data_IF_496119869639
#
_entry.id   IF_496119869639
#
_cell.length_a   1.000
_cell.length_b   1.000
_cell.length_c   1.000
_cell.angle_alpha   90.00
_cell.angle_beta   90.00
_cell.angle_gamma   90.00
#
_symmetry.space_group_name_H-M   'P 1'
#
loop_
_entity.id
_entity.type
_entity.pdbx_description
1 polymer ?
#
# COMPACT_ATOMS: atom_id res chain seq x y z
N UNK A 1 28.40 -22.47 -54.16
CA UNK A 1 28.66 -20.92 -53.50
C UNK A 1 27.55 -20.23 -54.18
N UNK A 2 26.32 -19.90 -53.46
CA UNK A 2 25.60 -18.81 -53.85
C UNK A 2 25.54 -17.32 -54.26
N UNK A 3 24.62 -16.77 -55.40
CA UNK A 3 24.58 -15.09 -55.32
C UNK A 3 24.07 -14.53 -53.83
N UNK A 4 24.13 -13.28 -53.49
CA UNK A 4 23.51 -12.19 -52.86
C UNK A 4 22.01 -12.61 -53.00
N UNK A 5 22.18 -12.05 -54.24
CA UNK A 5 19.96 -12.26 -54.29
C UNK A 5 19.75 -13.67 -54.11
N UNK A 6 20.22 -14.75 -54.53
CA UNK A 6 19.81 -16.05 -54.58
C UNK A 6 19.49 -16.84 -52.86
N UNK A 7 20.41 -16.30 -52.22
CA UNK A 7 20.79 -16.19 -50.80
C UNK A 7 19.83 -15.48 -50.34
N UNK A 8 19.27 -14.57 -50.62
CA UNK A 8 18.15 -13.34 -49.64
C UNK A 8 17.01 -14.01 -50.05
N UNK A 9 16.37 -14.56 -51.41
CA UNK A 9 15.20 -15.44 -51.64
C UNK A 9 14.86 -16.94 -51.12
N UNK A 10 16.27 -17.41 -50.79
CA UNK A 10 16.08 -18.73 -50.40
C UNK A 10 16.12 -18.92 -48.94
N UNK A 11 16.63 -17.90 -48.52
CA UNK A 11 16.73 -17.62 -46.76
C UNK A 11 14.90 -16.67 -46.28
N UNK A 12 14.36 -15.97 -47.18
CA UNK A 12 12.77 -14.76 -47.17
C UNK A 12 13.61 -13.79 -46.80
N UNK A 13 14.46 -13.58 -47.07
CA UNK A 13 15.29 -12.11 -47.02
C UNK A 13 15.61 -10.99 -47.73
N UNK A 14 15.77 -9.82 -47.71
CA UNK A 14 16.12 -8.90 -48.43
C UNK A 14 17.60 -8.94 -48.96
N UNK A 15 17.98 -8.61 -49.91
CA UNK A 15 19.36 -7.89 -50.21
C UNK A 15 19.96 -7.28 -49.42
N UNK A 16 19.05 -6.44 -49.23
CA UNK A 16 19.44 -5.05 -48.08
C UNK A 16 19.60 -5.78 -46.58
N UNK A 17 18.87 -6.56 -46.24
CA UNK A 17 19.54 -7.24 -44.68
C UNK A 17 20.77 -8.17 -44.89
N UNK A 18 20.88 -8.66 -45.75
CA UNK A 18 22.20 -9.37 -46.11
C UNK A 18 23.42 -8.38 -45.98
N UNK A 19 23.33 -7.09 -46.93
CA UNK A 19 24.00 -6.13 -47.23
C UNK A 19 24.67 -5.31 -45.27
N UNK A 20 23.34 -5.25 -44.98
CA UNK A 20 23.35 -5.08 -43.33
C UNK A 20 24.48 -5.90 -42.21
N UNK A 21 24.08 -7.42 -42.71
CA UNK A 21 24.77 -8.55 -41.88
C UNK A 21 25.79 -8.30 -42.41
N UNK A 22 26.58 -7.98 -43.70
CA UNK A 22 27.93 -7.77 -43.84
C UNK A 22 28.50 -6.90 -43.60
N UNK A 23 27.95 -5.56 -43.61
CA UNK A 23 28.36 -4.38 -42.58
C UNK A 23 28.61 -3.84 -41.35
N UNK A 24 27.98 -5.13 -40.37
CA UNK A 24 28.21 -5.13 -38.98
C UNK A 24 29.02 -6.57 -39.04
N UNK A 25 29.21 -6.53 -39.70
CA UNK A 25 30.27 -7.82 -39.68
C UNK A 25 29.81 -9.51 -38.88
N UNK A 26 28.25 -9.28 -39.08
CA UNK A 26 27.22 -10.47 -38.79
C UNK A 26 27.38 -11.95 -39.08
N UNK A 27 27.12 -11.33 -40.80
CA UNK A 27 27.83 -12.61 -41.90
C UNK A 27 28.70 -11.68 -43.30
N UNK A 28 29.59 -12.14 -43.72
CA UNK A 28 30.34 -11.92 -44.04
C UNK A 28 30.32 -12.98 -45.84
N UNK A 29 30.61 -12.26 -46.60
CA UNK A 29 31.09 -13.51 -47.46
C UNK A 29 31.76 -14.23 -47.91
N UNK A 30 32.35 -15.69 -48.05
CA UNK A 30 33.64 -16.36 -48.26
C UNK A 30 33.56 -16.17 -49.24
N UNK A 31 33.53 -15.10 -50.50
CA UNK A 31 34.44 -15.23 -51.65
C UNK A 31 33.13 -14.23 -52.28
N UNK A 32 34.33 -13.54 -53.46
CA UNK A 32 33.63 -12.81 -54.47
C UNK A 32 33.97 -12.77 -55.58
N UNK A 33 32.98 -13.03 -56.71
CA UNK A 33 33.12 -13.50 -57.99
C UNK A 33 34.08 -12.68 -58.85
N UNK A 34 34.92 -13.29 -59.82
CA UNK A 34 35.69 -12.05 -60.86
C UNK A 34 34.87 -11.06 -60.94
N UNK A 35 33.84 -10.39 -60.87
CA UNK A 35 32.71 -9.31 -61.50
C UNK A 35 32.43 -8.25 -60.05
N UNK A 36 33.50 -8.70 -58.58
CA UNK A 36 32.97 -8.07 -57.84
C UNK A 36 31.66 -8.60 -56.62
N UNK A 37 30.99 -9.73 -57.40
CA UNK A 37 29.25 -10.22 -56.63
C UNK A 37 29.86 -10.88 -55.48
N UNK A 38 29.18 -10.93 -54.21
CA UNK A 38 29.42 -11.30 -53.41
C UNK A 38 28.94 -12.79 -53.13
N UNK A 39 29.50 -13.92 -52.57
CA UNK A 39 29.18 -15.40 -52.64
C UNK A 39 29.43 -15.69 -51.34
N UNK A 40 28.20 -16.42 -51.47
CA UNK A 40 28.02 -17.36 -49.72
C UNK A 40 28.62 -18.47 -50.14
N UNK A 41 29.49 -19.29 -49.12
CA UNK A 41 29.08 -20.85 -49.17
C UNK A 41 28.58 -21.43 -47.93
N UNK A 42 28.84 -23.09 -47.94
CA UNK A 42 28.29 -23.75 -46.75
C UNK A 42 28.00 -23.24 -45.53
N UNK A 43 29.43 -23.09 -45.18
CA UNK A 43 29.46 -22.14 -43.53
C UNK A 43 28.41 -21.16 -43.29
N UNK A 44 28.30 -20.02 -44.61
CA UNK A 44 28.26 -18.60 -44.37
C UNK A 44 26.53 -19.07 -44.64
N UNK A 45 25.91 -20.15 -45.01
CA UNK A 45 24.40 -20.76 -44.68
C UNK A 45 23.76 -21.36 -43.88
N UNK A 46 24.88 -21.97 -43.60
CA UNK A 46 24.99 -22.30 -41.55
C UNK A 46 25.02 -21.38 -40.67
N UNK A 47 25.65 -20.30 -41.09
CA UNK A 47 25.53 -19.11 -40.19
C UNK A 47 24.23 -18.13 -40.10
N UNK A 48 23.85 -18.26 -41.17
CA UNK A 48 22.50 -17.67 -41.57
C UNK A 48 21.88 -18.23 -41.18
N UNK A 49 21.07 -19.32 -41.06
CA UNK A 49 20.22 -20.07 -40.10
C UNK A 49 20.37 -20.02 -38.79
N UNK A 50 21.64 -19.86 -37.90
CA UNK A 50 21.85 -19.66 -36.75
C UNK A 50 21.37 -18.35 -36.86
N UNK A 51 21.45 -17.62 -37.32
CA UNK A 51 21.21 -15.73 -37.18
C UNK A 51 19.59 -15.75 -36.92
N UNK A 52 18.97 -16.32 -37.75
CA UNK A 52 17.50 -16.43 -38.10
C UNK A 52 17.28 -17.05 -36.98
N UNK A 53 17.26 -18.08 -36.80
CA UNK A 53 16.89 -18.93 -34.92
C UNK A 53 16.82 -18.30 -34.15
N UNK A 54 18.12 -17.35 -34.46
CA UNK A 54 17.92 -16.42 -32.85
C UNK A 54 17.86 -15.43 -33.12
N UNK A 55 17.17 -14.84 -34.10
CA UNK A 55 16.02 -13.54 -34.15
C UNK A 55 14.77 -14.45 -34.01
N UNK A 56 14.47 -15.23 -34.28
CA UNK A 56 12.93 -15.58 -34.31
C UNK A 56 13.01 -15.72 -32.52
N UNK A 57 13.92 -16.07 -31.91
CA UNK A 57 14.15 -16.15 -30.53
C UNK A 57 13.94 -14.82 -30.00
N UNK A 58 13.80 -13.56 -30.60
CA UNK A 58 13.81 -12.02 -30.06
C UNK A 58 15.45 -11.62 -29.59
N UNK A 59 16.59 -12.41 -30.10
CA UNK A 59 17.59 -12.13 -29.81
C UNK A 59 18.13 -10.08 -30.58
N UNK A 60 18.66 -9.81 -30.06
CA UNK A 60 19.24 -8.28 -30.57
C UNK A 60 20.09 -8.70 -31.85
N UNK A 61 20.48 -8.36 -32.86
CA UNK A 61 21.46 -8.30 -33.98
C UNK A 61 22.82 -8.44 -33.48
N UNK A 62 23.15 -7.38 -31.92
CA UNK A 62 24.60 -7.76 -31.64
C UNK A 62 24.86 -8.38 -30.37
N UNK A 63 23.46 -8.91 -29.75
CA UNK A 63 23.66 -10.35 -28.71
C UNK A 63 24.36 -11.72 -29.85
N UNK A 64 23.38 -11.90 -31.29
CA UNK A 64 23.75 -12.58 -31.35
C UNK A 64 25.32 -12.84 -32.35
N UNK A 65 25.68 -11.46 -32.93
CA UNK A 65 27.06 -11.30 -32.72
C UNK A 65 27.96 -11.23 -31.87
N UNK A 66 27.21 -11.10 -30.45
CA UNK A 66 28.58 -12.02 -29.26
C UNK A 66 28.77 -13.15 -29.25
N UNK A 67 27.22 -13.92 -29.10
CA UNK A 67 27.22 -15.07 -29.25
C UNK A 67 27.80 -16.18 -30.57
N UNK A 68 27.90 -15.63 -31.63
CA UNK A 68 28.52 -16.32 -32.82
C UNK A 68 29.92 -15.68 -32.91
N UNK A 69 30.57 -14.87 -31.87
CA UNK A 69 32.16 -14.36 -32.08
C UNK A 69 32.82 -15.34 -31.02
N UNK A 70 31.97 -15.31 -29.83
CA UNK A 70 32.72 -15.74 -29.15
C UNK A 70 32.01 -16.85 -28.47
N UNK A 71 33.01 -17.75 -28.45
CA UNK A 71 32.70 -19.21 -27.42
C UNK A 71 32.30 -19.14 -26.01
N UNK A 72 32.09 -17.89 -25.28
CA UNK A 72 32.03 -17.73 -24.02
C UNK A 72 30.72 -16.90 -23.29
N UNK A 73 29.66 -16.66 -24.23
CA UNK A 73 28.71 -16.45 -23.73
C UNK A 73 27.40 -17.85 -24.29
N UNK A 74 27.32 -18.75 -23.37
CA UNK A 74 26.46 -19.48 -23.56
C UNK A 74 25.13 -19.23 -23.65
N UNK A 75 24.36 -19.91 -24.64
CA UNK A 75 22.97 -19.60 -25.12
C UNK A 75 22.35 -19.86 -24.29
N UNK A 76 22.28 -20.84 -23.06
CA UNK A 76 21.18 -20.63 -21.77
C UNK A 76 21.41 -19.31 -21.17
N UNK A 77 22.61 -18.61 -21.07
CA UNK A 77 22.78 -17.24 -20.74
C UNK A 77 22.04 -16.14 -20.49
N UNK A 78 21.80 -15.78 -22.38
CA UNK A 78 21.19 -15.02 -23.30
C UNK A 78 19.75 -15.20 -23.19
N UNK A 79 19.42 -16.21 -23.23
CA UNK A 79 17.69 -17.01 -22.78
C UNK A 79 17.85 -16.54 -21.49
N UNK A 80 18.58 -16.56 -20.71
CA UNK A 80 18.02 -16.03 -19.26
C UNK A 80 17.90 -14.53 -18.92
N UNK A 81 18.94 -13.93 -19.30
CA UNK A 81 18.41 -12.73 -19.65
C UNK A 81 17.37 -11.60 -20.77
N UNK A 82 16.90 -12.83 -21.63
CA UNK A 82 15.80 -12.33 -22.51
C UNK A 82 14.62 -12.85 -21.64
N UNK A 83 14.71 -13.34 -21.00
CA UNK A 83 13.18 -14.21 -20.21
C UNK A 83 13.20 -13.02 -19.00
N UNK A 84 14.51 -12.73 -18.13
CA UNK A 84 14.18 -11.48 -17.32
C UNK A 84 13.82 -10.20 -17.64
N UNK A 85 14.34 -9.71 -19.19
CA UNK A 85 13.47 -8.72 -19.77
C UNK A 85 12.62 -8.73 -20.21
N UNK A 86 12.08 -10.20 -20.55
CA UNK A 86 10.72 -9.91 -20.82
C UNK A 86 9.50 -10.02 -19.14
N UNK A 87 10.02 -10.81 -18.12
CA UNK A 87 9.44 -10.74 -17.07
C UNK A 87 8.86 -9.25 -16.87
N UNK A 88 10.18 -8.28 -16.57
CA UNK A 88 9.84 -7.05 -16.17
C UNK A 88 8.89 -6.39 -16.97
N UNK A 89 9.28 -6.23 -18.26
CA UNK A 89 8.10 -5.43 -19.25
C UNK A 89 6.61 -6.40 -18.88
N UNK A 90 6.29 -7.64 -18.33
CA UNK A 90 5.24 -8.37 -17.99
C UNK A 90 4.53 -7.48 -16.90
N UNK A 91 5.69 -7.20 -15.91
CA UNK A 91 5.70 -6.74 -14.81
C UNK A 91 4.99 -5.02 -14.63
N UNK A 92 5.92 -4.14 -15.57
CA UNK A 92 5.39 -3.07 -15.99
C UNK A 92 4.11 -2.89 -16.74
N UNK A 93 3.87 -3.96 -17.95
CA UNK A 93 2.64 -3.85 -18.00
C UNK A 93 1.33 -4.00 -17.36
N UNK A 94 1.23 -4.82 -16.78
CA UNK A 94 0.81 -5.28 -15.51
C UNK A 94 0.23 -4.42 -14.73
N UNK A 95 1.14 -3.83 -13.84
CA UNK A 95 1.10 -2.32 -13.28
C UNK A 95 0.55 -1.49 -13.58
N UNK A 96 0.68 -0.92 -15.27
CA UNK A 96 0.26 0.28 -15.87
C UNK A 96 -1.39 -0.62 -16.39
N UNK A 97 -1.44 -1.38 -16.16
CA UNK A 97 -3.05 -2.03 -16.60
C UNK A 97 -3.78 -1.93 -15.25
N UNK A 98 -3.40 -2.55 -13.97
CA UNK A 98 -4.03 -2.43 -12.61
C UNK A 98 -3.88 -0.40 -12.51
N UNK A 99 -3.06 0.18 -12.29
CA UNK A 99 -3.43 1.52 -12.61
C UNK A 99 -4.63 1.94 -13.35
N UNK A 100 -4.46 1.63 -14.99
CA UNK A 100 -5.51 2.15 -15.64
C UNK A 100 -7.37 1.64 -14.99
N UNK A 101 -7.02 -0.10 -14.70
CA UNK A 101 -8.37 0.25 -13.84
C UNK A 101 -9.05 0.63 -12.56
N UNK A 102 -8.20 1.26 -11.93
CA UNK A 102 -8.25 2.10 -10.69
C UNK A 102 -8.80 3.33 -11.15
N UNK A 103 -8.12 4.16 -11.97
CA UNK A 103 -8.62 5.29 -12.80
C UNK A 103 -10.23 4.73 -13.40
N UNK A 104 -10.21 3.78 -14.02
CA UNK A 104 -11.68 3.42 -14.79
C UNK A 104 -12.60 3.04 -13.53
N UNK A 105 -12.52 2.68 -12.59
CA UNK A 105 -13.48 2.51 -11.30
C UNK A 105 -13.69 3.57 -11.31
N UNK A 106 -13.21 4.30 -10.82
CA UNK A 106 -13.53 6.14 -10.72
C UNK A 106 -13.98 6.61 -10.92
N UNK A 107 -13.85 6.87 -12.32
CA UNK A 107 -14.77 7.48 -13.78
C UNK A 107 -16.34 7.24 -13.36
N UNK A 108 -16.49 5.72 -13.73
CA UNK A 108 -17.40 4.59 -13.55
C UNK A 108 -18.59 4.85 -12.62
N UNK A 109 -18.10 5.63 -11.23
CA UNK A 109 -19.00 6.02 -10.09
C UNK A 109 -19.86 7.49 -10.44
N UNK A 110 -19.76 7.69 -11.93
CA UNK A 110 -20.74 9.11 -12.26
C UNK A 110 -20.63 10.53 -11.64
N UNK A 111 -19.22 10.56 -11.74
CA UNK A 111 -18.75 12.02 -11.37
C UNK A 111 -17.80 12.01 -12.59
N UNK A 112 -18.05 12.82 -13.48
CA UNK A 112 -16.94 13.31 -14.72
C UNK A 112 -16.01 14.00 -13.53
N UNK A 113 -14.61 13.46 -13.40
CA UNK A 113 -13.77 15.11 -12.98
C UNK A 113 -13.39 15.46 -13.42
N UNK A 114 -13.19 16.70 -12.83
CA UNK A 114 -13.13 17.90 -13.39
C UNK A 114 -11.52 17.81 -14.17
N UNK A 115 -10.76 18.33 -15.56
CA UNK A 115 -9.54 18.47 -15.59
C UNK A 115 -8.11 18.97 -14.84
N UNK A 116 -8.65 19.13 -13.72
CA UNK A 116 -7.99 19.50 -12.96
C UNK A 116 -7.34 18.16 -11.84
N UNK A 117 -9.18 17.61 -11.72
CA UNK A 117 -8.72 16.31 -10.61
C UNK A 117 -8.28 15.47 -10.96
N UNK A 118 -8.06 14.90 -12.77
CA UNK A 118 -7.75 14.29 -13.40
C UNK A 118 -5.79 14.49 -12.72
N UNK A 119 -5.28 15.75 -13.01
CA UNK A 119 -3.86 15.88 -13.02
C UNK A 119 -3.45 15.29 -11.68
N UNK A 120 -4.25 15.76 -10.41
CA UNK A 120 -3.94 15.88 -9.20
C UNK A 120 -4.24 14.31 -8.82
N UNK A 121 -5.26 13.06 -9.62
CA UNK A 121 -4.98 11.76 -9.48
C UNK A 121 -3.83 11.07 -9.98
N UNK A 122 -3.28 12.19 -11.49
CA UNK A 122 -2.13 11.62 -11.80
C UNK A 122 -0.80 11.58 -11.03
N UNK A 123 -0.95 13.04 -10.20
CA UNK A 123 0.33 13.07 -9.46
C UNK A 123 0.35 12.13 -8.25
N UNK A 124 -0.95 11.89 -7.96
CA UNK A 124 -1.13 10.77 -6.61
C UNK A 124 -0.70 9.59 -6.78
N UNK A 125 -0.90 8.99 -7.63
CA UNK A 125 -0.45 8.24 -8.22
C UNK A 125 1.11 7.89 -8.84
N UNK A 126 1.33 8.60 -9.03
CA UNK A 126 2.95 8.91 -9.03
C UNK A 126 3.64 8.63 -8.15
N UNK A 127 3.54 9.67 -7.05
CA UNK A 127 3.85 9.73 -5.89
C UNK A 127 3.59 8.67 -5.14
N UNK A 128 2.41 7.46 -4.90
CA UNK A 128 2.43 6.64 -3.95
C UNK A 128 3.45 5.73 -4.76
N UNK A 129 3.39 5.57 -5.86
CA UNK A 129 4.67 4.20 -6.26
C UNK A 129 5.86 4.44 -6.09
N UNK A 130 5.94 5.45 -5.70
CA UNK A 130 7.42 5.55 -4.74
C UNK A 130 7.55 5.64 -3.47
N UNK A 131 6.03 5.12 -2.50
CA UNK A 131 5.95 4.65 -1.21
C UNK A 131 5.70 2.90 -1.20
N UNK A 132 4.51 3.01 -2.42
CA UNK A 132 3.82 1.51 -2.39
C UNK A 132 3.85 0.74 -3.66
N UNK A 133 3.79 -1.00 -3.29
CA UNK A 133 3.65 -1.57 -4.35
C UNK A 133 2.30 -1.30 -4.70
N UNK A 134 2.13 -1.86 -5.46
CA UNK A 134 1.03 -1.59 -6.65
C UNK A 134 -0.35 -2.84 -5.89
N UNK A 135 0.31 -3.75 -5.35
CA UNK A 135 -0.95 -4.82 -4.09
C UNK A 135 -1.19 -3.79 -3.10
N UNK A 136 -0.16 -3.45 -2.58
CA UNK A 136 -0.61 -2.55 -1.22
C UNK A 136 -1.90 -1.41 -1.94
N UNK A 137 -1.88 -0.54 -2.90
CA UNK A 137 -2.03 0.11 -3.37
C UNK A 137 -3.69 -0.33 -3.91
N UNK A 138 -4.05 -1.31 -4.19
CA UNK A 138 -4.95 -1.69 -4.30
C UNK A 138 -5.65 -1.87 -3.18
N UNK A 139 -5.00 -2.45 -2.15
CA UNK A 139 -5.57 -2.54 -0.36
C UNK A 139 -5.80 -1.46 -0.15
N UNK A 140 -5.24 0.05 -0.24
CA UNK A 140 -5.15 1.01 0.70
C UNK A 140 -6.84 1.65 -0.44
N UNK A 141 -6.54 2.01 -1.46
CA UNK A 141 -7.69 2.39 -2.32
C UNK A 141 -9.37 1.40 -2.04
N UNK A 142 -8.75 0.25 -2.39
CA UNK A 142 -10.46 -0.26 -1.92
C UNK A 142 -10.93 -0.31 -0.34
N UNK A 143 -10.10 -0.25 0.51
CA UNK A 143 -10.63 -0.01 1.70
C UNK A 143 -11.13 1.71 1.79
N UNK A 144 -10.28 2.87 0.76
CA UNK A 144 -10.47 3.98 1.39
C UNK A 144 -12.24 4.15 1.05
N UNK A 145 -13.15 3.33 0.41
CA UNK A 145 -14.73 3.38 -0.06
C UNK A 145 -15.28 3.37 1.28
N UNK A 146 -14.48 2.29 2.25
CA UNK A 146 -15.39 2.04 3.66
C UNK A 146 -15.24 2.94 4.44
N UNK A 147 -13.36 3.69 4.56
CA UNK A 147 -13.05 4.99 5.75
C UNK A 147 -13.92 6.21 5.68
N UNK A 148 -13.24 6.54 4.09
CA UNK A 148 -13.86 7.65 3.98
C UNK A 148 -14.80 8.38 4.46
N UNK A 149 -15.82 7.83 4.40
CA UNK A 149 -17.62 7.82 4.83
C UNK A 149 -17.54 8.46 6.83
N UNK A 150 -16.43 8.07 7.18
CA UNK A 150 -16.09 8.22 8.74
C UNK A 150 -14.92 9.14 8.97
N UNK A 151 -13.58 8.87 7.46
CA UNK A 151 -12.74 10.14 7.49
C UNK A 151 -13.62 11.36 7.20
N UNK A 152 -13.77 11.81 6.33
CA UNK A 152 -14.79 12.69 5.88
C UNK A 152 -15.46 13.95 7.02
N UNK A 153 -16.19 13.57 7.75
CA UNK A 153 -16.30 13.98 9.26
C UNK A 153 -16.03 14.39 10.07
N UNK A 154 -14.86 13.75 10.52
CA UNK A 154 -13.60 13.57 11.19
C UNK A 154 -12.65 14.61 11.04
N UNK A 155 -11.96 14.60 9.51
CA UNK A 155 -11.39 16.17 9.16
C UNK A 155 -11.64 16.99 9.30
N UNK A 156 -13.36 17.12 9.05
CA UNK A 156 -14.17 18.66 9.68
C UNK A 156 -14.31 18.52 11.00
N UNK A 157 -14.44 17.77 11.67
CA UNK A 157 -14.24 18.03 13.03
C UNK A 157 -13.06 18.59 13.40
N UNK A 158 -11.81 17.91 12.93
CA UNK A 158 -10.31 18.10 13.49
C UNK A 158 -9.69 19.86 12.87
N UNK A 159 -10.66 20.15 12.13
CA UNK A 159 -10.76 21.56 11.34
C UNK A 159 -11.35 22.52 11.74
N UNK A 160 -12.51 22.19 12.42
CA UNK A 160 -13.12 23.28 13.39
C UNK A 160 -11.93 23.28 14.78
N UNK A 161 -11.51 22.39 15.59
CA UNK A 161 -10.76 22.50 16.77
C UNK A 161 -9.89 23.13 16.34
N UNK A 162 -8.75 23.48 15.17
CA UNK A 162 -7.73 24.48 14.86
C UNK A 162 -8.52 25.64 14.66
N UNK A 163 -9.48 25.73 13.80
CA UNK A 163 -9.87 27.30 13.49
C UNK A 163 -10.34 27.59 14.93
N UNK A 164 -10.78 27.38 16.35
CA UNK A 164 -11.09 27.52 17.30
C UNK A 164 -9.83 27.43 18.14
N UNK A 165 -8.71 27.63 17.52
CA UNK A 165 -7.30 27.70 18.35
C UNK A 165 -7.00 26.61 19.39
N UNK A 166 -7.51 25.62 19.47
CA UNK A 166 -7.45 24.48 20.08
C UNK A 166 -6.00 23.81 20.27
N UNK A 167 -5.02 23.60 21.10
CA UNK A 167 -4.09 23.42 21.29
C UNK A 167 -4.04 21.39 20.72
N UNK A 168 -3.16 21.23 20.13
CA UNK A 168 -2.77 19.99 19.37
C UNK A 168 -2.60 18.50 20.94
N UNK A 169 -2.04 19.85 21.69
CA UNK A 169 -1.82 18.42 23.47
C UNK A 169 -2.70 18.76 24.38
N UNK A 170 -3.69 19.49 23.88
CA UNK A 170 -4.66 20.52 25.02
C UNK A 170 -5.68 18.21 25.17
N UNK A 171 -6.49 17.91 25.96
CA UNK A 171 -6.92 16.97 26.08
C UNK A 171 -8.33 16.94 25.47
N UNK A 172 -9.02 18.15 24.89
CA UNK A 172 -10.02 18.14 24.02
C UNK A 172 -10.21 17.62 22.74
N UNK A 173 -8.63 17.39 22.04
CA UNK A 173 -8.14 16.80 21.41
C UNK A 173 -7.99 15.17 20.91
N UNK A 174 -7.95 14.89 21.95
CA UNK A 174 -7.46 13.45 22.16
C UNK A 174 -8.32 12.83 21.70
N UNK A 175 -10.18 13.00 21.84
CA UNK A 175 -11.07 11.98 21.19
C UNK A 175 -10.94 11.82 19.75
N UNK A 176 -10.16 13.32 18.78
CA UNK A 176 -10.36 13.05 17.60
C UNK A 176 -8.49 12.60 17.10
N UNK A 177 -7.74 12.32 17.96
CA UNK A 177 -6.40 11.82 17.80
C UNK A 177 -6.63 10.05 17.96
N UNK A 178 -7.34 9.83 18.63
CA UNK A 178 -8.14 8.56 19.05
C UNK A 178 -8.90 7.70 17.72
N UNK A 179 -9.50 8.52 17.55
CA UNK A 179 -10.88 8.45 16.43
C UNK A 179 -10.35 8.41 15.04
N UNK A 180 -8.90 9.36 14.80
CA UNK A 180 -8.24 9.09 14.05
C UNK A 180 -7.15 7.83 14.01
N UNK A 181 -6.82 7.12 14.67
CA UNK A 181 -5.78 6.37 15.23
C UNK A 181 -6.58 5.16 14.91
N UNK A 182 -7.45 5.49 14.78
CA UNK A 182 -8.52 3.77 14.49
C UNK A 182 -8.88 3.99 13.52
N UNK A 183 -9.56 5.09 12.47
CA UNK A 183 -9.61 4.54 11.33
C UNK A 183 -8.64 4.87 10.52
N UNK A 184 -7.53 5.14 10.75
CA UNK A 184 -6.18 4.71 9.79
C UNK A 184 -6.02 3.04 10.09
N UNK A 185 -6.01 2.75 11.27
CA UNK A 185 -5.79 1.17 11.66
C UNK A 185 -6.65 0.60 10.69
N UNK A 186 -8.16 1.01 10.77
CA UNK A 186 -8.56 0.15 10.31
C UNK A 186 -8.63 0.05 8.71
N UNK A 187 -8.07 1.59 8.22
CA UNK A 187 -8.26 1.52 6.70
C UNK A 187 -6.81 0.87 6.06
N UNK A 188 -5.79 1.06 7.00
CA UNK A 188 -4.31 -0.16 6.88
C UNK A 188 -4.87 -1.91 7.77
N UNK A 189 -5.90 -1.96 7.47
CA UNK A 189 -5.30 -3.15 8.51
C UNK A 189 -4.69 -3.47 9.58
N UNK A 190 -4.10 -2.58 9.93
CA UNK A 190 -3.48 -2.70 11.68
C UNK A 190 -2.14 -2.69 10.85
N UNK A 191 -1.65 -2.54 9.76
CA UNK A 191 0.09 -2.71 9.38
C UNK A 191 0.46 -1.45 9.29
N UNK A 192 1.65 -1.48 10.26
CA UNK A 192 1.95 -0.28 10.68
C UNK A 192 3.21 0.44 10.16
N UNK A 193 3.63 -0.34 9.17
CA UNK A 193 4.41 -0.31 8.43
C UNK A 193 3.80 0.59 7.30
N UNK A 194 2.83 0.51 6.86
CA UNK A 194 1.98 0.68 6.01
C UNK A 194 1.65 2.43 6.01
N UNK A 195 1.13 1.96 7.52
CA UNK A 195 0.84 3.63 8.21
C UNK A 195 1.83 4.23 8.26
N UNK A 196 2.89 4.02 8.71
CA UNK A 196 3.93 5.02 8.68
C UNK A 196 4.73 4.87 7.43
N UNK A 197 4.67 4.63 6.35
CA UNK A 197 5.39 5.41 4.65
C UNK A 197 3.91 5.77 4.88
N UNK A 198 2.84 5.74 4.50
CA UNK A 198 1.84 6.93 4.58
C UNK A 198 1.82 8.29 4.84
N UNK A 199 1.81 7.90 6.70
CA UNK A 199 1.91 9.27 6.97
C UNK A 199 3.37 10.12 6.71
N UNK A 200 4.84 9.37 6.07
CA UNK A 200 6.20 10.26 5.37
C UNK A 200 5.49 10.31 4.27
N UNK A 201 5.23 9.70 3.29
CA UNK A 201 4.40 10.12 2.03
C UNK A 201 3.37 11.85 1.98
N UNK A 202 2.61 11.60 3.09
CA UNK A 202 2.21 12.76 3.37
C UNK A 202 2.78 14.42 3.98
N UNK A 203 4.17 13.60 4.62
CA UNK A 203 4.93 15.16 5.28
C UNK A 203 5.69 15.20 4.00
N UNK A 204 6.20 14.55 3.33
CA UNK A 204 7.26 14.96 2.25
C UNK A 204 6.54 15.27 0.82
N UNK A 205 5.26 15.14 0.17
CA UNK A 205 5.06 14.87 -1.00
C UNK A 205 3.82 15.90 -0.77
N UNK A 206 3.62 16.80 0.04
CA UNK A 206 2.25 17.74 -0.06
C UNK A 206 1.99 18.76 -1.25
N UNK A 207 2.21 18.80 -2.38
CA UNK A 207 2.04 19.22 -3.67
C UNK A 207 1.01 17.55 -4.57
N UNK A 208 1.45 16.84 -4.18
CA UNK A 208 1.09 15.52 -5.22
C UNK A 208 -0.08 15.60 -4.60
N UNK A 209 -0.92 16.00 -2.72
CA UNK A 209 -2.09 15.35 -2.22
C UNK A 209 -3.28 16.16 -3.10
N UNK A 210 -4.27 15.81 -3.11
CA UNK A 210 -5.45 16.16 -3.23
C UNK A 210 -6.12 17.21 -2.69
N UNK A 211 -6.78 18.15 -2.91
CA UNK A 211 -7.37 19.22 -2.30
C UNK A 211 -8.35 19.18 -1.10
N UNK A 212 -9.09 17.82 -1.55
CA UNK A 212 -10.07 16.80 -1.11
C UNK A 212 -9.42 16.22 0.55
N UNK A 213 -8.16 15.96 0.40
CA UNK A 213 -7.55 15.60 1.67
C UNK A 213 -7.28 16.37 2.62
N UNK A 214 -6.17 15.76 4.30
CA UNK A 214 -5.72 16.53 5.31
C UNK A 214 -4.90 17.00 4.40
N UNK A 215 -4.70 18.55 4.47
CA UNK A 215 -3.66 19.52 4.04
C UNK A 215 -2.52 19.19 5.08
N UNK A 216 -1.77 19.73 5.30
CA UNK A 216 -0.16 19.56 5.81
C UNK A 216 -0.69 20.44 7.40
N UNK A 217 -1.01 21.72 7.41
CA UNK A 217 -0.85 21.82 8.63
C UNK A 217 -1.91 21.07 9.49
N UNK A 218 -3.43 20.07 9.02
CA UNK A 218 -3.98 19.59 9.83
C UNK A 218 -3.27 17.87 10.33
N UNK A 219 -2.58 17.63 9.28
CA UNK A 219 -1.90 16.49 9.63
C UNK A 219 -1.02 16.53 10.65
N UNK A 220 -0.14 17.79 10.97
CA UNK A 220 0.40 18.03 11.56
C UNK A 220 -0.06 18.51 13.12
N UNK A 221 -0.96 19.09 12.95
CA UNK A 221 -1.88 18.96 14.42
C UNK A 221 -2.34 18.03 14.81
N UNK A 222 -3.06 17.37 14.28
CA UNK A 222 -2.96 15.46 14.19
C UNK A 222 -2.30 14.88 14.77
N UNK A 223 -0.92 15.00 14.25
CA UNK A 223 -0.20 13.69 14.51
C UNK A 223 0.74 14.33 15.63
N UNK A 224 0.64 15.67 16.22
CA UNK A 224 0.97 16.20 17.35
C UNK A 224 0.21 15.45 18.95
N UNK A 225 -0.95 15.32 18.39
CA UNK A 225 -2.16 15.12 19.72
C UNK A 225 -1.89 13.26 19.53
N UNK A 226 -1.73 12.51 18.25
CA UNK A 226 -0.88 10.84 18.51
C UNK A 226 -0.41 11.06 18.78
N UNK A 227 1.33 11.55 18.63
CA UNK A 227 2.50 11.32 19.51
C UNK A 227 2.43 11.53 20.92
N UNK A 228 1.45 12.52 21.58
CA UNK A 228 1.67 12.57 22.83
C UNK A 228 0.70 11.51 23.35
N UNK A 229 -0.41 10.76 22.55
CA UNK A 229 -0.96 9.63 23.21
C UNK A 229 -0.23 8.29 23.01
N UNK A 230 0.61 8.08 21.93
CA UNK A 230 1.73 7.38 22.00
C UNK A 230 2.11 7.20 23.23
N UNK A 231 2.70 8.65 23.03
CA UNK A 231 3.42 8.89 24.55
C UNK A 231 3.29 8.03 25.96
N UNK A 232 1.78 8.62 26.04
CA UNK A 232 0.80 8.24 26.86
C UNK A 232 0.93 6.45 27.48
N UNK A 233 0.51 5.86 26.33
CA UNK A 233 0.75 5.01 26.20
C UNK A 233 1.86 3.80 26.39
N UNK A 234 3.05 4.26 26.14
CA UNK A 234 4.36 4.14 26.14
C UNK A 234 4.80 4.17 27.49
N UNK A 235 4.23 4.99 28.27
CA UNK A 235 4.26 4.92 30.14
C UNK A 235 4.01 3.48 30.88
N UNK A 236 2.76 3.15 30.00
CA UNK A 236 1.98 1.90 30.63
C UNK A 236 2.29 0.48 30.49
N UNK A 237 2.76 0.57 29.05
CA UNK A 237 2.98 -0.40 27.93
C UNK A 237 4.00 -0.30 27.32
N UNK A 238 4.90 -1.31 27.07
CA UNK A 238 6.16 -1.44 26.31
C UNK A 238 4.87 -1.63 24.74
N UNK A 239 6.19 -1.97 23.69
CA UNK A 239 6.05 -2.42 22.58
C UNK A 239 6.06 -3.65 21.98
N UNK A 240 5.96 -4.14 22.67
CA UNK A 240 5.85 -5.65 22.32
C UNK A 240 3.99 -5.98 23.49
N UNK A 241 4.05 -5.30 24.36
CA UNK A 241 2.60 -5.69 24.97
C UNK A 241 1.75 -4.71 24.04
N UNK A 242 1.87 -3.86 23.02
CA UNK A 242 0.90 -3.22 22.74
C UNK A 242 1.14 -4.04 20.99
N UNK A 243 1.61 -4.39 20.57
CA UNK A 243 2.36 -5.49 19.55
C UNK A 243 0.69 -6.87 19.94
N UNK A 244 0.29 -7.25 21.26
CA UNK A 244 0.21 -8.24 21.67
C UNK A 244 -1.02 -8.20 21.44
N UNK A 245 -1.77 -7.36 21.62
CA UNK A 245 -3.71 -6.34 21.62
C UNK A 245 -4.25 -6.79 20.79
N UNK A 246 -5.27 -7.78 20.77
CA UNK A 246 -6.14 -8.25 20.05
C UNK A 246 -7.31 -7.25 19.59
N UNK A 247 -7.56 -7.40 18.48
CA UNK A 247 -8.59 -6.03 17.79
C UNK A 247 -10.21 -7.08 17.81
N UNK A 248 -10.89 -6.22 18.76
CA UNK A 248 -12.24 -6.07 19.06
C UNK A 248 -12.99 -5.53 17.86
N UNK A 249 -14.59 -6.13 17.34
CA UNK A 249 -14.87 -5.38 16.79
C UNK A 249 -15.93 -4.10 16.89
N UNK A 250 -15.51 -3.27 16.13
CA UNK A 250 -16.69 -2.21 16.97
C UNK A 250 -17.59 -2.19 16.98
N UNK A 251 -18.73 -3.35 16.81
CA UNK A 251 -19.99 -3.78 16.68
C UNK A 251 -20.04 -4.21 18.61
N UNK A 252 -19.42 -4.54 18.91
CA UNK A 252 -19.27 -5.21 20.20
C UNK A 252 -19.32 -4.19 21.38
N UNK A 253 -18.17 -3.13 21.24
CA UNK A 253 -18.19 -1.97 21.69
C UNK A 253 -19.23 -1.18 21.89
N UNK A 254 -20.14 -1.00 20.57
CA UNK A 254 -21.17 -0.08 20.34
C UNK A 254 -22.30 -0.73 21.64
N UNK A 255 -22.57 -2.27 21.24
CA UNK A 255 -23.55 -2.86 21.31
C UNK A 255 -23.29 -2.69 23.47
N UNK A 256 -22.19 -2.78 23.52
CA UNK A 256 -21.75 -3.00 24.95
C UNK A 256 -22.19 -1.41 26.00
N UNK A 257 -21.93 -0.59 24.91
CA UNK A 257 -22.05 0.91 25.21
C UNK A 257 -23.87 1.39 24.93
N UNK A 258 -24.24 0.94 24.56
CA UNK A 258 -25.70 1.05 24.07
C UNK A 258 -26.53 0.35 25.47
N UNK A 259 -26.37 -0.68 25.65
CA UNK A 259 -26.83 -1.41 26.82
C UNK A 259 -26.46 -0.56 28.52
N UNK A 260 -24.79 -0.20 28.61
CA UNK A 260 -24.70 0.80 29.79
C UNK A 260 -25.42 1.98 29.40
N UNK A 261 -25.50 2.37 28.70
CA UNK A 261 -26.13 3.84 28.54
C UNK A 261 -27.79 3.47 28.93
N UNK A 262 -28.46 2.51 28.16
CA UNK A 262 -29.59 1.81 28.54
C UNK A 262 -30.21 1.67 29.96
N UNK A 263 -29.17 1.51 30.86
CA UNK A 263 -28.83 1.05 32.29
C UNK A 263 -28.94 2.61 33.00
N UNK A 264 -27.96 2.96 32.48
CA UNK A 264 -27.77 4.45 33.00
C UNK A 264 -28.70 5.59 32.47
N UNK A 265 -29.55 5.40 31.95
CA UNK A 265 -31.27 6.44 31.78
C UNK A 265 -32.22 6.12 32.30
N UNK A 266 -32.27 4.44 32.97
CA UNK A 266 -32.90 4.07 33.64
C UNK A 266 -32.55 3.97 35.33
N UNK A 267 -31.85 4.93 35.68
CA UNK A 267 -31.03 5.76 37.26
C UNK A 267 -30.77 3.84 37.35
N UNK A 268 -30.28 3.17 37.10
CA UNK A 268 -29.68 1.49 37.63
C UNK A 268 -28.55 1.44 38.39
N UNK A 269 -28.57 1.36 40.06
CA UNK A 269 -27.22 2.14 40.01
C UNK A 269 -26.29 0.44 39.67
N UNK A 270 -24.86 1.20 40.25
CA UNK A 270 -23.89 -0.35 39.69
C UNK A 270 -23.77 -1.06 40.68
N UNK A 271 -24.39 -1.15 41.25
CA UNK A 271 -24.57 -2.71 42.34
C UNK A 271 -25.96 -3.66 41.88
N UNK A 272 -26.69 -2.88 41.05
CA UNK A 272 -27.74 -3.98 40.88
C UNK A 272 -26.85 -5.41 39.72
N UNK A 273 -27.63 -6.31 39.57
CA UNK A 273 -27.55 -7.56 38.94
C UNK A 273 -27.49 -6.93 37.63
N UNK A 274 -27.77 -6.43 37.22
CA UNK A 274 -28.20 -6.25 35.33
C UNK A 274 -26.76 -5.42 35.05
N UNK A 275 -26.56 -4.42 36.09
CA UNK A 275 -25.26 -3.64 36.14
C UNK A 275 -23.73 -4.50 35.72
N UNK A 276 -23.83 -5.65 36.95
CA UNK A 276 -22.72 -6.34 37.04
C UNK A 276 -22.40 -7.39 35.96
N UNK A 277 -23.92 -7.75 35.47
CA UNK A 277 -23.61 -8.80 34.28
C UNK A 277 -23.35 -7.99 33.59
N UNK A 278 -23.50 -6.88 32.87
CA UNK A 278 -22.57 -6.11 31.76
C UNK A 278 -21.54 -5.69 32.04
N UNK A 279 -20.73 -5.49 33.35
CA UNK A 279 -19.09 -4.92 33.90
C UNK A 279 -19.04 -6.36 33.28
N UNK A 280 -19.07 -7.69 33.84
CA UNK A 280 -18.71 -9.49 33.61
C UNK A 280 -18.25 -9.18 31.63
N UNK A 281 -19.55 -8.71 31.38
CA UNK A 281 -19.27 -8.84 29.89
C UNK A 281 -18.35 -7.76 29.30
N UNK A 282 -18.26 -6.41 29.76
CA UNK A 282 -16.68 -5.73 29.29
C UNK A 282 -15.41 -6.13 29.78
N UNK A 283 -15.31 -7.10 30.88
CA UNK A 283 -14.22 -7.51 31.24
C UNK A 283 -14.05 -8.58 30.55
N UNK A 284 -14.84 -9.41 29.69
CA UNK A 284 -14.82 -10.43 29.07
C UNK A 284 -13.99 -9.69 27.63
N UNK A 285 -14.30 -8.43 27.24
CA UNK A 285 -13.71 -7.62 26.08
C UNK A 285 -12.73 -7.25 26.39
N UNK A 286 -12.03 -6.83 27.37
CA UNK A 286 -11.03 -6.51 27.63
C UNK A 286 -10.07 -7.38 28.11
N UNK A 287 -10.65 -8.80 28.70
CA UNK A 287 -9.62 -9.90 28.27
C UNK A 287 -9.32 -10.57 26.99
N UNK A 288 -10.45 -10.18 25.87
CA UNK A 288 -10.15 -10.58 24.75
C UNK A 288 -9.23 -9.68 24.11
N UNK A 289 -8.79 -8.60 23.91
CA UNK A 289 -8.16 -7.10 23.65
C UNK A 289 -6.70 -7.44 24.47
N UNK A 290 -6.73 -7.86 25.55
CA UNK A 290 -5.42 -8.11 26.46
C UNK A 290 -4.69 -9.75 25.47
N UNK A 291 -4.95 -10.17 24.49
CA UNK A 291 -4.91 -11.61 24.25
C UNK A 291 -5.40 -12.56 25.78
N UNK A 292 -6.05 -12.73 26.33
CA UNK A 292 -6.09 -13.24 27.44
C UNK A 292 -5.28 -13.35 28.49
N UNK A 293 -4.07 -12.22 28.42
CA UNK A 293 -3.37 -12.34 29.54
C UNK A 293 -3.61 -10.83 30.53
N UNK A 294 -3.83 -11.38 31.57
CA UNK A 294 -4.84 -10.77 33.01
C UNK A 294 -3.84 -9.72 33.18
N UNK A 295 -2.18 -9.77 33.16
CA UNK A 295 -1.65 -9.13 33.78
C UNK A 295 -1.34 -7.25 32.86
N UNK A 296 -1.60 -8.01 31.30
CA UNK A 296 -0.97 -6.75 30.33
C UNK A 296 -3.04 -6.15 29.82
N UNK A 297 -4.10 -6.60 30.57
CA UNK A 297 -5.58 -6.07 30.63
C UNK A 297 -5.19 -5.32 32.15
N UNK A 298 -4.81 -5.94 32.98
CA UNK A 298 -4.99 -5.17 33.82
C UNK A 298 -4.05 -3.62 34.03
N UNK A 299 -3.02 -4.05 32.95
CA UNK A 299 -2.21 -2.81 32.61
C UNK A 299 -3.00 -1.44 32.18
N UNK A 300 -3.61 -2.51 31.20
CA UNK A 300 -4.53 -1.39 30.45
C UNK A 300 -5.33 -0.77 30.78
N UNK A 301 -6.43 -1.43 31.92
CA UNK A 301 -7.56 -1.14 32.75
C UNK A 301 -6.38 0.30 33.67
N UNK A 302 -5.81 -0.07 34.35
CA UNK A 302 -4.81 1.52 35.19
C UNK A 302 -4.12 2.22 34.22
N UNK A 303 -3.89 2.28 32.51
CA UNK A 303 -3.12 2.79 31.92
C UNK A 303 -4.67 4.39 32.00
N UNK A 304 -5.99 3.46 31.16
CA UNK A 304 -7.11 4.20 30.95
C UNK A 304 -7.54 4.71 32.18
N UNK A 305 -7.61 4.14 33.39
CA UNK A 305 -7.53 5.10 35.01
C UNK A 305 -6.86 6.19 34.91
N UNK A 306 -5.71 6.49 34.88
CA UNK A 306 -4.74 6.80 35.59
C UNK A 306 -4.11 7.85 35.01
N UNK A 307 -4.29 8.01 33.58
CA UNK A 307 -3.79 8.63 32.55
C UNK A 307 -4.48 9.79 31.85
N UNK A 308 -4.86 10.77 31.91
CA UNK A 308 -5.33 11.74 31.89
C UNK A 308 -5.75 12.12 29.89
N UNK A 309 -4.98 11.72 29.29
CA UNK A 309 -4.67 11.41 28.00
C UNK A 309 -5.48 10.85 27.20
N UNK A 310 -4.99 9.43 27.93
CA UNK A 310 -5.79 8.04 27.82
C UNK A 310 -7.32 7.91 27.99
N UNK A 311 -7.88 8.50 29.24
CA UNK A 311 -9.02 8.93 29.87
C UNK A 311 -9.57 9.85 29.09
N UNK A 312 -9.03 11.02 28.42
CA UNK A 312 -9.85 12.13 27.24
C UNK A 312 -10.53 10.86 26.39
N UNK A 313 -9.75 9.81 25.87
CA UNK A 313 -10.55 9.29 24.75
C UNK A 313 -10.50 7.88 24.79
N UNK A 314 -11.27 6.87 24.49
CA UNK A 314 -11.55 5.38 24.91
C UNK A 314 -12.50 4.84 23.90
N UNK A 315 -12.44 3.70 23.89
CA UNK A 315 -13.93 3.22 23.03
C UNK A 315 -15.00 3.09 23.64
N UNK A 316 -15.49 3.49 24.65
CA UNK A 316 -16.07 3.74 25.50
C UNK A 316 -15.92 5.28 26.22
N UNK A 317 -17.24 5.69 25.99
CA UNK A 317 -17.19 7.04 26.77
C UNK A 317 -16.97 7.16 28.09
N UNK A 318 -16.41 8.39 29.31
CA UNK A 318 -16.23 8.12 30.27
C UNK A 318 -16.72 7.78 31.47
N UNK A 319 -18.16 8.31 31.58
CA UNK A 319 -19.31 8.00 32.18
C UNK A 319 -19.73 6.59 32.00
N UNK A 320 -19.89 5.54 30.84
CA UNK A 320 -20.31 4.59 30.73
C UNK A 320 -18.78 3.92 31.22
N UNK A 321 -17.85 4.05 31.36
CA UNK A 321 -16.20 3.25 31.57
C UNK A 321 -16.78 3.08 33.15
N UNK A 322 -16.42 4.77 33.53
CA UNK A 322 -16.54 4.76 35.26
C UNK A 322 -18.18 4.28 35.48
N UNK A 323 -19.37 3.94 34.71
CA UNK A 323 -20.19 3.09 35.23
C UNK A 323 -20.08 1.76 35.39
N UNK A 324 -19.52 0.99 34.57
CA UNK A 324 -18.95 -0.34 34.36
C UNK A 324 -17.77 -0.53 35.30
N UNK A 325 -16.98 0.40 35.29
CA UNK A 325 -15.90 0.18 36.72
C UNK A 325 -16.44 -0.26 37.70
N UNK A 326 -17.26 0.75 38.41
CA UNK A 326 -18.08 0.62 39.65
C UNK A 326 -18.65 -0.42 39.90
N UNK A 327 -19.52 -0.83 38.74
CA UNK A 327 -20.37 -2.47 38.97
C UNK A 327 -18.98 -3.79 38.92
N UNK A 328 -18.30 -3.39 38.33
CA UNK A 328 -17.00 -4.63 38.30
C UNK A 328 -16.52 -4.32 39.53
N UNK A 329 -16.42 -3.04 40.76
CA UNK A 329 -15.98 -3.48 41.86
C UNK A 329 -16.89 -3.32 42.95
N UNK A 330 -18.55 -3.96 42.90
CA UNK A 330 -19.17 -3.75 43.56
C UNK A 330 -19.46 -5.31 43.70
N UNK A 331 -19.13 -5.70 45.11
CA UNK A 331 -19.19 -7.10 45.53
C UNK A 331 -20.49 -7.48 46.08
N UNK A 332 -20.92 -8.80 45.68
CA UNK A 332 -22.08 -9.47 46.20
C UNK A 332 -22.83 -8.80 47.18
#
# INVERSE_FOLDING_TARGET
>A
MLRIGELARRAGLTVRTLHHYDAIGLLRPSARSGGGYRLYGQADITRLHAIQSLRHLGLSLEDIGRLLAQGGATLPAILEQQIRALDRQIEQAMQLRTRLGLIQAQVSGGHEPEPGDWLATLRLMTTCDKYFSTEELKKILGNWRVAAADMVPLMADVRRAMERGVPADSLEVQPLAYRWMTLVGTWMEGDFDLIRRWGDMYRREHSAMSNKGPDPRMVAYIDRAIEIRLAALGRHLSLDELKRLTRIPREEWQRLSQKAGQLMRQDVPPRDKRARALAREWMGLMDRLANHEPELRDKLLAAYRDDPVLAAASVLEAPVRQYLQRAAESRA
#
